data_IF_709617705572
#
_entry.id   IF_709617705572
#
_cell.length_a   1.000
_cell.length_b   1.000
_cell.length_c   1.000
_cell.angle_alpha   90.00
_cell.angle_beta   90.00
_cell.angle_gamma   90.00
#
_symmetry.space_group_name_H-M   'P 1'
#
loop_
_entity.id
_entity.type
_entity.pdbx_description
1 polymer ?
#
# COMPACT_ATOMS: atom_id res chain seq x y z
N UNK A 1 4.12 -7.53 5.02
CA UNK A 1 2.36 -7.30 6.01
C UNK A 1 1.23 -7.24 4.20
N UNK A 2 0.00 -7.10 5.03
CA UNK A 2 -0.81 -6.71 3.73
C UNK A 2 -2.04 -5.84 3.99
N UNK A 3 -2.35 -4.90 2.85
CA UNK A 3 -3.19 -4.30 3.39
C UNK A 3 -4.61 -4.21 1.98
N UNK A 4 -5.59 -3.72 2.04
CA UNK A 4 -6.53 -3.98 1.21
C UNK A 4 -7.44 -2.87 1.13
N UNK A 5 -8.31 -2.29 0.03
CA UNK A 5 -9.49 -0.91 -0.17
C UNK A 5 -10.27 -1.16 1.12
N UNK A 6 -10.90 -0.14 2.09
CA UNK A 6 -11.85 -0.58 2.41
C UNK A 6 -13.51 -1.19 1.82
N UNK A 7 -13.53 -0.81 0.65
CA UNK A 7 -14.31 -1.01 -0.44
C UNK A 7 -13.72 -1.16 -1.83
N UNK A 8 -15.08 -1.59 -2.65
CA UNK A 8 -15.10 -1.75 -3.83
C UNK A 8 -15.72 -1.40 -4.95
N UNK A 9 -15.76 -0.68 -5.86
CA UNK A 9 -16.80 -0.35 -7.32
C UNK A 9 -17.04 -2.00 -7.82
N UNK A 10 -18.57 -2.29 -7.76
CA UNK A 10 -19.16 -2.99 -8.18
C UNK A 10 -18.12 -3.92 -9.61
N UNK A 11 -18.21 -5.13 -9.41
CA UNK A 11 -17.75 -5.41 -10.30
C UNK A 11 -16.34 -5.31 -10.24
N UNK A 12 -15.37 -4.57 -9.51
CA UNK A 12 -14.05 -4.84 -9.49
C UNK A 12 -13.71 -5.93 -8.71
N UNK A 13 -12.17 -6.37 -8.88
CA UNK A 13 -11.85 -7.24 -8.22
C UNK A 13 -11.29 -6.66 -6.92
N UNK A 14 -11.23 -6.87 -5.56
CA UNK A 14 -10.54 -6.87 -4.67
C UNK A 14 -8.99 -6.84 -4.38
N UNK A 15 -8.15 -5.92 -4.57
CA UNK A 15 -7.18 -5.85 -4.72
C UNK A 15 -6.07 -6.51 -3.05
N UNK A 16 -5.27 -7.25 -2.99
CA UNK A 16 -4.72 -7.22 -1.84
C UNK A 16 -3.02 -6.97 -1.79
N UNK A 17 -2.99 -5.77 -1.17
CA UNK A 17 -1.37 -5.59 -1.25
C UNK A 17 -0.83 -6.17 -0.54
N UNK A 18 0.55 -6.68 -0.88
CA UNK A 18 1.22 -7.65 0.15
C UNK A 18 2.66 -6.76 0.08
N UNK A 19 3.33 -6.57 0.83
CA UNK A 19 4.29 -5.45 1.32
C UNK A 19 5.53 -6.83 2.18
N UNK A 20 6.79 -6.61 2.00
CA UNK A 20 8.03 -7.20 2.57
C UNK A 20 9.36 -6.17 2.27
N UNK A 21 9.03 -5.35 3.61
CA UNK A 21 9.62 -4.13 3.79
C UNK A 21 11.11 -5.14 4.52
N UNK A 22 12.25 -3.97 4.31
CA UNK A 22 13.61 -4.37 5.11
C UNK A 22 13.86 -5.94 4.56
N UNK A 23 13.89 -6.91 3.57
CA UNK A 23 14.50 -7.89 2.74
C UNK A 23 15.47 -7.99 2.51
N UNK A 24 16.18 -6.42 2.59
CA UNK A 24 17.99 -6.35 2.23
C UNK A 24 18.48 -6.74 3.68
N UNK A 25 18.03 -6.78 4.53
CA UNK A 25 18.50 -6.91 6.28
C UNK A 25 17.86 -8.21 6.74
N UNK A 26 17.05 -8.77 6.13
CA UNK A 26 16.10 -10.17 6.85
C UNK A 26 15.98 -10.75 5.28
N UNK A 27 16.78 -11.39 4.72
CA UNK A 27 16.20 -12.26 3.16
C UNK A 27 15.47 -13.02 4.02
N UNK A 28 14.34 -13.49 2.80
CA UNK A 28 13.17 -14.22 3.38
C UNK A 28 13.24 -15.12 1.37
N UNK A 29 12.93 -16.68 1.42
CA UNK A 29 12.16 -17.36 0.81
C UNK A 29 10.60 -17.09 0.76
N UNK A 30 9.45 -16.90 0.43
CA UNK A 30 8.57 -16.40 0.21
C UNK A 30 7.95 -17.74 -0.68
N UNK A 31 7.56 -18.99 -0.02
CA UNK A 31 6.80 -20.30 -1.55
C UNK A 31 5.50 -19.54 -1.85
N UNK A 32 4.48 -18.80 -1.03
CA UNK A 32 3.14 -18.50 -1.50
C UNK A 32 2.33 -17.53 0.09
N UNK A 33 1.69 -17.06 -0.86
CA UNK A 33 0.56 -16.10 -0.19
C UNK A 33 -0.81 -16.73 -0.12
N UNK A 34 -1.76 -17.12 0.85
CA UNK A 34 -2.83 -17.08 0.84
C UNK A 34 -3.72 -16.21 1.27
N UNK A 35 -5.07 -16.38 0.61
CA UNK A 35 -6.56 -15.33 0.78
C UNK A 35 -7.05 -16.12 1.56
N UNK A 36 -7.84 -15.73 2.88
CA UNK A 36 -8.92 -16.20 3.42
C UNK A 36 -9.71 -15.37 2.94
N UNK A 37 -11.34 -15.66 2.52
CA UNK A 37 -12.51 -14.59 2.37
C UNK A 37 -13.54 -15.05 3.14
N UNK A 38 -14.19 -14.36 3.98
CA UNK A 38 -15.34 -14.48 4.62
C UNK A 38 -16.52 -14.04 3.88
N UNK A 39 -17.29 -14.34 3.37
CA UNK A 39 -18.50 -13.67 2.68
C UNK A 39 -19.98 -13.23 3.84
N UNK A 40 -20.92 -12.54 3.88
CA UNK A 40 -21.94 -12.20 3.97
C UNK A 40 -22.65 -13.18 4.89
N UNK A 41 -22.88 -14.64 3.70
CA UNK A 41 -23.42 -15.37 4.15
C UNK A 41 -22.46 -16.08 4.92
N UNK A 42 -22.00 -16.13 5.45
CA UNK A 42 -20.53 -17.23 6.28
C UNK A 42 -20.05 -18.64 5.59
N UNK A 43 -19.94 -17.76 4.33
CA UNK A 43 -18.83 -18.71 3.43
C UNK A 43 -17.78 -18.45 3.89
N UNK A 44 -16.67 -19.37 3.61
CA UNK A 44 -15.34 -19.31 3.66
C UNK A 44 -15.01 -19.55 2.30
N UNK A 45 -14.24 -18.64 1.75
CA UNK A 45 -12.86 -18.99 0.80
C UNK A 45 -11.84 -18.68 0.55
N UNK A 46 -10.94 -20.20 0.62
CA UNK A 46 -9.25 -20.07 0.19
C UNK A 46 -8.67 -19.98 -0.97
N UNK A 47 -7.87 -18.85 -1.32
CA UNK A 47 -7.08 -18.63 -2.49
C UNK A 47 -5.84 -18.76 -2.18
N UNK A 48 -5.28 -19.14 -2.94
CA UNK A 48 -3.63 -19.91 -2.65
C UNK A 48 -2.68 -19.09 -4.55
N UNK A 49 -1.79 -18.31 -3.72
CA UNK A 49 -0.89 -18.01 -5.10
C UNK A 49 0.76 -18.05 -4.79
N UNK A 50 0.76 -19.13 -5.30
CA UNK A 50 2.39 -19.51 -5.44
C UNK A 50 2.97 -18.25 -5.69
N UNK A 51 4.67 -18.07 -4.99
CA UNK A 51 5.33 -16.89 -5.21
C UNK A 51 6.24 -17.61 -5.56
N UNK A 52 7.15 -18.24 -5.12
CA UNK A 52 8.47 -18.99 -5.10
C UNK A 52 9.58 -18.25 -5.45
N UNK A 53 9.57 -17.04 -4.58
CA UNK A 53 10.65 -16.29 -4.59
C UNK A 53 11.83 -15.51 -3.77
N UNK A 54 13.20 -15.71 -4.06
CA UNK A 54 14.01 -15.26 -2.89
C UNK A 54 13.78 -13.37 -3.04
N UNK A 55 13.81 -13.08 -2.01
CA UNK A 55 13.60 -11.76 -1.97
C UNK A 55 14.33 -11.22 -0.78
N UNK A 56 14.91 -10.24 -1.77
CA UNK A 56 16.46 -9.61 -0.95
C UNK A 56 16.51 -7.84 -0.64
N UNK A 57 15.31 -7.34 -1.83
CA UNK A 57 15.89 -6.02 -1.97
C UNK A 57 14.70 -5.06 -0.34
N UNK A 58 15.10 -3.47 -0.60
CA UNK A 58 14.46 -3.37 0.33
C UNK A 58 13.28 -3.02 0.60
N UNK A 59 12.19 -3.12 -0.45
CA UNK A 59 10.83 -2.92 -0.87
C UNK A 59 10.76 -3.78 -1.92
N UNK A 60 10.00 -5.01 -1.44
CA UNK A 60 9.17 -5.79 -2.43
C UNK A 60 7.75 -5.87 -2.08
N UNK A 61 6.81 -5.57 -2.87
CA UNK A 61 5.65 -6.29 -3.21
C UNK A 61 5.12 -6.89 -4.50
N UNK A 62 3.81 -7.00 -4.03
CA UNK A 62 3.10 -7.69 -5.00
C UNK A 62 1.62 -7.52 -4.79
N UNK A 63 0.58 -7.00 -5.61
CA UNK A 63 -0.49 -7.42 -5.77
C UNK A 63 -1.55 -8.34 -6.00
N UNK A 64 -1.85 -9.35 -5.25
CA UNK A 64 -3.04 -10.37 -5.51
C UNK A 64 -4.42 -9.74 -5.33
N UNK A 65 -5.23 -10.54 -6.48
CA UNK A 65 -6.80 -10.19 -6.49
C UNK A 65 -7.42 -11.04 -6.72
N UNK A 66 -8.67 -10.70 -6.24
CA UNK A 66 -9.85 -11.58 -6.48
C UNK A 66 -11.32 -11.57 -6.94
N UNK A 67 -12.08 -11.75 -7.18
CA UNK A 67 -13.34 -11.25 -7.53
C UNK A 67 -14.28 -11.82 -6.37
N UNK A 68 -15.03 -10.38 -6.05
CA UNK A 68 -15.68 -10.93 -5.03
C UNK A 68 -17.07 -11.74 -5.69
N UNK A 69 -17.39 -13.32 -5.24
CA UNK A 69 -18.27 -13.96 -5.00
C UNK A 69 -19.57 -13.73 -4.37
N UNK A 70 -19.81 -12.86 -3.77
CA UNK A 70 -21.29 -11.76 -2.78
C UNK A 70 -21.34 -10.52 -2.59
N UNK A 71 -21.63 -9.65 -2.90
CA UNK A 71 -21.72 -8.20 -1.96
C UNK A 71 -21.70 -8.41 -1.00
N UNK A 72 -21.91 -6.79 -0.13
CA UNK A 72 -21.58 -6.68 1.08
C UNK A 72 -20.38 -6.83 1.79
N UNK A 73 -20.32 -7.13 3.36
CA UNK A 73 -19.38 -7.11 3.86
C UNK A 73 -18.30 -8.40 4.06
N UNK A 74 -16.98 -7.74 3.34
CA UNK A 74 -16.20 -8.99 3.66
C UNK A 74 -15.06 -9.26 4.28
N UNK A 75 -14.71 -10.14 4.71
CA UNK A 75 -13.79 -10.18 5.91
C UNK A 75 -12.21 -10.80 5.01
N UNK A 76 -11.20 -10.14 5.03
CA UNK A 76 -9.87 -10.82 3.86
C UNK A 76 -9.02 -10.92 5.01
N UNK A 77 -8.27 -12.11 5.28
CA UNK A 77 -7.41 -12.42 5.94
C UNK A 77 -5.78 -12.83 4.67
N UNK A 78 -4.58 -12.58 5.27
CA UNK A 78 -3.59 -12.88 4.26
C UNK A 78 -2.55 -13.73 5.19
N UNK A 79 -2.11 -14.85 4.48
CA UNK A 79 -0.95 -15.65 5.17
C UNK A 79 -0.03 -15.95 4.26
N UNK A 80 1.32 -15.54 5.04
CA UNK A 80 2.85 -15.45 4.18
C UNK A 80 3.23 -16.62 4.49
N UNK A 81 3.46 -17.63 3.68
CA UNK A 81 4.45 -18.81 3.82
C UNK A 81 5.90 -19.05 3.34
N UNK A 82 6.63 -19.42 4.33
CA UNK A 82 8.14 -19.08 3.47
C UNK A 82 8.76 -19.25 4.18
N UNK A 83 10.08 -19.12 4.01
CA UNK A 83 11.33 -19.59 4.55
C UNK A 83 12.31 -18.40 5.30
N UNK A 84 12.91 -18.29 6.00
CA UNK A 84 14.42 -16.98 6.84
C UNK A 84 15.18 -18.20 7.32
N UNK A 85 16.23 -17.95 6.68
CA UNK A 85 17.71 -18.35 7.03
C UNK A 85 16.97 -20.34 7.57
N UNK A 86 16.62 -20.78 6.18
CA UNK A 86 16.19 -22.15 6.52
C UNK A 86 14.89 -22.38 7.23
N UNK A 87 14.78 -21.67 8.28
CA UNK A 87 13.58 -22.31 8.76
C UNK A 87 11.95 -21.10 8.40
N UNK A 88 10.85 -22.08 8.44
CA UNK A 88 9.68 -21.72 8.06
C UNK A 88 9.14 -20.87 9.21
N UNK A 89 8.10 -19.95 8.30
CA UNK A 89 7.65 -18.82 8.93
C UNK A 89 6.02 -18.80 8.51
N UNK A 90 5.25 -18.20 9.25
CA UNK A 90 3.64 -18.33 8.70
C UNK A 90 3.78 -16.78 9.74
N UNK A 91 3.33 -15.89 8.69
CA UNK A 91 2.75 -14.30 9.11
C UNK A 91 1.39 -14.12 8.93
N UNK A 92 0.42 -14.12 9.45
CA UNK A 92 -1.20 -13.88 9.16
C UNK A 92 -1.21 -11.78 9.20
N UNK A 93 -1.66 -11.48 8.36
CA UNK A 93 -2.07 -9.84 7.61
C UNK A 93 -0.75 -9.13 7.16
N UNK A 94 0.54 -9.15 9.01
CA UNK A 94 1.38 -8.41 9.11
C UNK A 94 2.52 -8.95 10.58
N UNK A 95 3.40 -8.80 10.52
CA UNK A 95 4.42 -9.46 11.55
C UNK A 95 4.65 -8.18 12.73
N UNK A 96 3.41 -7.11 12.73
CA UNK A 96 4.20 -5.69 13.85
C UNK A 96 3.06 -6.26 15.17
N UNK A 97 4.27 -6.56 15.58
CA UNK A 97 3.83 -7.08 17.21
C UNK A 97 2.79 -6.47 18.36
N UNK A 98 2.70 -4.66 17.81
CA UNK A 98 1.20 -4.04 18.57
C UNK A 98 0.26 -4.12 17.87
N UNK A 99 -0.15 -4.70 16.64
CA UNK A 99 -0.86 -4.93 15.84
C UNK A 99 -2.18 -5.97 15.89
N UNK A 100 -3.22 -5.49 15.78
CA UNK A 100 -4.35 -6.49 16.10
C UNK A 100 -4.59 -7.76 15.61
N UNK A 101 -4.02 -8.20 14.16
CA UNK A 101 -3.96 -8.61 13.19
C UNK A 101 -5.01 -9.69 12.80
N UNK A 102 -6.04 -8.40 13.39
CA UNK A 102 -7.52 -8.73 13.02
C UNK A 102 -7.88 -8.76 10.79
N UNK A 103 -8.68 -9.86 10.85
CA UNK A 103 -9.22 -9.42 9.48
C UNK A 103 -9.76 -8.13 9.12
N UNK A 104 -9.31 -7.71 7.97
CA UNK A 104 -9.58 -6.79 6.93
C UNK A 104 -11.12 -6.89 6.52
N UNK A 105 -11.78 -5.33 6.70
CA UNK A 105 -12.86 -5.59 5.66
C UNK A 105 -12.87 -4.42 5.37
N UNK A 106 -13.80 -5.27 3.68
CA UNK A 106 -13.95 -4.73 2.53
C UNK A 106 -15.66 -4.67 2.12
N UNK A 107 -16.06 -3.93 1.42
CA UNK A 107 -17.06 -3.63 1.37
C UNK A 107 -17.40 -4.01 -0.09
N UNK A 108 -17.50 -5.14 -0.72
CA UNK A 108 -18.10 -5.32 -1.96
C UNK A 108 -19.09 -4.46 -2.34
N UNK A 109 -19.13 -3.62 -3.07
CA UNK A 109 -19.80 -2.77 -2.99
C UNK A 109 -21.36 -2.84 -3.70
N UNK A 110 -22.57 -2.79 -4.04
CA UNK A 110 -23.25 -3.37 -5.21
C UNK A 110 -23.62 -2.41 -5.83
N UNK A 111 -22.79 -0.79 -5.21
CA UNK A 111 -23.54 0.70 -5.95
C UNK A 111 -22.08 1.58 -6.19
N UNK A 112 -21.98 2.18 -7.56
CA UNK A 112 -20.72 2.73 -7.36
C UNK A 112 -20.72 3.83 -6.56
N UNK A 113 -19.66 4.78 -6.11
CA UNK A 113 -19.45 6.12 -6.02
C UNK A 113 -20.42 6.93 -6.27
N UNK A 114 -21.27 7.59 -5.65
CA UNK A 114 -22.42 8.94 -6.14
C UNK A 114 -21.53 9.47 -7.09
N UNK A 115 -21.60 9.46 -8.31
CA UNK A 115 -21.32 10.44 -8.71
C UNK A 115 -22.18 11.48 -10.14
N UNK A 116 -21.95 12.73 -10.46
CA UNK A 116 -22.08 13.42 -11.41
C UNK A 116 -21.46 13.08 -12.11
N UNK A 117 -21.83 13.23 -13.68
CA UNK A 117 -21.05 13.57 -15.18
C UNK A 117 -20.35 14.78 -15.13
N UNK A 118 -19.04 14.58 -15.15
CA UNK A 118 -17.92 15.69 -14.79
C UNK A 118 -17.33 15.48 -13.73
N UNK A 119 -17.93 14.71 -12.77
CA UNK A 119 -16.99 14.55 -11.43
C UNK A 119 -16.28 13.64 -11.29
N UNK A 120 -14.92 13.85 -10.65
CA UNK A 120 -13.53 13.08 -10.52
C UNK A 120 -13.02 12.82 -9.45
N UNK A 121 -13.55 11.69 -8.11
CA UNK A 121 -13.25 11.52 -7.27
C UNK A 121 -11.56 11.42 -6.88
N UNK A 122 -11.25 11.92 -5.77
CA UNK A 122 -9.58 11.67 -5.91
C UNK A 122 -9.07 11.61 -4.13
N UNK A 123 -8.21 11.55 -3.55
CA UNK A 123 -7.07 11.56 -2.70
C UNK A 123 -6.21 12.54 -2.84
N UNK A 124 -6.58 13.68 -2.01
CA UNK A 124 -5.40 14.55 -1.84
C UNK A 124 -4.10 14.45 -1.06
N UNK A 125 -4.13 13.48 -0.13
CA UNK A 125 -3.69 13.40 1.12
C UNK A 125 -2.81 12.09 1.18
N UNK A 126 -1.55 11.82 0.64
CA UNK A 126 -1.35 10.11 0.80
C UNK A 126 0.32 10.39 0.39
N UNK A 127 0.36 9.17 1.44
CA UNK A 127 2.23 9.05 1.91
C UNK A 127 2.51 7.62 1.03
N UNK A 128 3.50 7.74 0.15
CA UNK A 128 3.51 6.75 -0.47
C UNK A 128 4.83 5.65 -0.28
N UNK A 129 5.72 4.90 -0.65
CA UNK A 129 7.17 4.73 -0.38
C UNK A 129 8.26 5.31 -0.47
N UNK A 130 7.83 7.11 -0.57
CA UNK A 130 8.77 7.58 -1.19
C UNK A 130 9.09 8.53 0.64
N UNK A 131 7.78 8.17 1.44
CA UNK A 131 7.94 8.52 2.96
C UNK A 131 8.64 7.57 3.71
N UNK A 132 9.66 7.42 4.21
CA UNK A 132 10.49 6.36 4.87
C UNK A 132 11.44 7.17 5.63
N UNK A 133 10.59 7.43 6.97
CA UNK A 133 11.46 7.81 8.60
C UNK A 133 11.36 6.56 9.44
N UNK A 134 11.87 6.43 10.59
CA UNK A 134 12.02 6.05 11.71
C UNK A 134 10.46 5.53 12.30
N UNK A 135 9.47 6.39 11.83
CA UNK A 135 7.85 6.28 12.46
C UNK A 135 7.22 5.96 11.27
N UNK A 136 6.86 6.22 10.20
CA UNK A 136 6.28 6.31 8.78
C UNK A 136 6.64 5.69 7.97
N UNK A 137 6.17 5.00 6.64
CA UNK A 137 6.52 4.46 5.64
C UNK A 137 4.83 3.90 5.03
N UNK A 138 5.08 4.70 3.93
CA UNK A 138 3.70 4.35 2.92
C UNK A 138 3.82 3.33 2.08
N UNK A 139 3.05 3.05 0.74
CA UNK A 139 2.52 2.04 0.02
C UNK A 139 3.65 2.34 -1.39
N UNK A 140 3.57 1.37 -2.03
CA UNK A 140 4.46 1.55 -3.42
C UNK A 140 3.20 2.37 -4.63
N UNK A 141 3.37 3.40 -4.85
CA UNK A 141 2.63 4.07 -5.96
C UNK A 141 1.83 2.84 -7.28
N UNK A 142 2.86 1.99 -7.40
CA UNK A 142 2.01 0.60 -8.69
C UNK A 142 1.13 0.36 -7.98
N UNK A 143 0.87 0.31 -6.61
CA UNK A 143 0.12 -0.65 -5.71
C UNK A 143 -1.19 0.04 -5.38
N UNK A 144 -1.02 1.21 -4.95
CA UNK A 144 -1.40 2.59 -4.91
C UNK A 144 -2.88 2.95 -5.94
N UNK A 145 -2.27 3.01 -7.55
CA UNK A 145 -2.80 2.82 -8.18
C UNK A 145 -3.86 1.22 -8.34
N UNK A 146 -3.85 0.18 -8.20
CA UNK A 146 -4.55 -0.83 -8.19
C UNK A 146 -5.95 -0.39 -7.14
N UNK A 147 -5.45 0.11 -6.01
CA UNK A 147 -6.48 0.23 -4.90
C UNK A 147 -7.44 1.46 -5.46
N UNK A 148 -6.78 2.78 -5.97
CA UNK A 148 -7.41 3.84 -5.99
C UNK A 148 -8.67 3.20 -7.42
N UNK A 149 -8.38 2.26 -8.39
CA UNK A 149 -9.20 2.01 -9.45
C UNK A 149 -9.83 1.15 -8.66
N UNK A 150 -9.74 0.58 -7.43
CA UNK A 150 -10.87 -0.27 -6.70
C UNK A 150 -11.27 0.36 -6.14
N UNK A 151 -11.44 1.47 -5.42
CA UNK A 151 -12.05 2.39 -4.49
C UNK A 151 -13.05 2.91 -5.58
N UNK A 152 -12.79 3.22 -6.91
CA UNK A 152 -13.62 4.07 -7.95
C UNK A 152 -13.10 5.78 -8.09
N UNK A 153 -11.68 5.71 -7.56
CA UNK A 153 -10.88 6.95 -8.06
C UNK A 153 -10.91 7.33 -8.66
N UNK A 154 -10.77 9.04 -9.46
CA UNK A 154 -10.20 9.13 -10.56
C UNK A 154 -8.40 9.54 -10.44
N UNK A 155 -8.20 10.33 -9.36
CA UNK A 155 -6.61 10.29 -9.30
C UNK A 155 -6.58 10.22 -7.51
N UNK A 156 -5.16 10.57 -6.95
CA UNK A 156 -4.69 10.59 -6.19
C UNK A 156 -3.73 12.03 -6.63
N UNK A 157 -2.96 12.49 -5.18
CA UNK A 157 -2.30 13.22 -4.89
C UNK A 157 -1.35 12.25 -4.00
N UNK A 158 -0.15 12.53 -3.70
CA UNK A 158 1.16 12.01 -3.29
C UNK A 158 1.66 13.21 -2.64
N UNK A 159 1.92 12.82 -1.04
CA UNK A 159 2.34 14.04 -0.71
C UNK A 159 3.17 13.38 0.82
N UNK A 160 4.22 12.99 -0.01
CA UNK A 160 4.90 12.73 1.23
C UNK A 160 5.53 13.47 1.74
N UNK A 161 6.35 13.44 3.24
CA UNK A 161 6.86 14.51 3.87
C UNK A 161 8.46 14.73 3.20
N UNK A 162 8.04 16.36 2.66
CA UNK A 162 9.23 17.36 1.94
C UNK A 162 10.48 16.79 2.59
N UNK A 163 10.99 16.67 3.94
CA UNK A 163 12.25 15.58 4.50
C UNK A 163 12.48 14.90 3.78
N UNK A 164 11.81 13.94 4.09
CA UNK A 164 12.01 12.57 2.88
C UNK A 164 11.99 12.38 1.77
N UNK A 165 11.75 13.58 0.71
CA UNK A 165 12.06 13.57 -0.59
C UNK A 165 13.73 14.02 -0.74
N UNK A 166 14.14 15.24 0.02
CA UNK A 166 15.28 15.71 -0.41
C UNK A 166 16.43 15.12 0.96
N UNK A 167 16.36 13.90 1.03
CA UNK A 167 16.99 12.63 1.81
C UNK A 167 18.30 12.12 0.86
N UNK A 168 19.44 11.51 0.85
CA UNK A 168 19.95 11.04 0.25
C UNK A 168 19.34 9.18 0.56
N UNK A 169 19.62 8.64 -1.23
CA UNK A 169 18.67 7.35 -1.08
C UNK A 169 19.32 6.37 -0.09
N UNK A 170 20.74 6.37 0.33
CA UNK A 170 21.25 5.26 1.37
C UNK A 170 20.45 5.81 2.70
N UNK A 171 20.91 7.06 3.06
CA UNK A 171 20.24 7.83 4.30
C UNK A 171 18.96 8.79 4.51
N UNK A 172 18.47 8.46 5.46
CA UNK A 172 17.16 9.06 5.77
C UNK A 172 17.36 10.28 6.81
N UNK A 173 18.51 10.37 6.99
CA UNK A 173 19.03 11.57 8.09
C UNK A 173 20.17 12.42 7.75
N UNK A 174 20.36 12.80 6.37
CA UNK A 174 21.50 13.30 5.43
C UNK A 174 20.36 13.63 4.37
N UNK A 175 20.67 15.22 4.28
CA UNK A 175 19.86 15.65 2.69
C UNK A 175 20.63 15.89 1.55
N UNK A 176 20.29 15.36 0.53
CA UNK A 176 20.95 15.63 -0.58
C UNK A 176 20.88 16.86 -1.60
N UNK A 177 21.69 17.65 -1.37
CA UNK A 177 21.14 19.32 -2.59
C UNK A 177 20.84 18.37 -3.64
N UNK A 178 21.27 17.61 -4.59
CA UNK A 178 20.66 16.93 -6.29
C UNK A 178 19.21 16.23 -5.52
N UNK A 179 18.85 16.33 -4.80
CA UNK A 179 17.35 15.74 -4.48
C UNK A 179 16.91 14.70 -5.66
N UNK A 180 17.97 13.35 -5.75
CA UNK A 180 17.64 12.25 -6.12
C UNK A 180 16.29 11.57 -5.87
N UNK A 181 15.79 11.67 -4.64
CA UNK A 181 14.37 10.64 -4.12
C UNK A 181 13.68 11.65 -5.04
N UNK A 182 13.25 12.58 -4.96
CA UNK A 182 12.50 13.97 -5.38
C UNK A 182 12.38 13.17 -7.03
N UNK A 183 13.78 13.37 -7.67
CA UNK A 183 13.73 12.91 -9.07
C UNK A 183 13.35 11.44 -9.45
N UNK A 184 13.77 10.60 -8.24
CA UNK A 184 12.76 9.18 -8.60
C UNK A 184 11.45 9.10 -8.74
N UNK A 185 10.94 9.69 -7.65
CA UNK A 185 9.30 9.99 -7.70
C UNK A 185 8.67 10.82 -8.80
N UNK A 186 9.24 11.87 -9.30
CA UNK A 186 8.54 12.73 -10.50
C UNK A 186 8.47 11.34 -11.79
N UNK A 187 9.77 10.80 -11.69
CA UNK A 187 10.28 9.95 -12.82
C UNK A 187 8.79 8.70 -12.41
N UNK A 188 9.08 8.31 -11.47
CA UNK A 188 7.76 7.30 -11.60
C UNK A 188 6.46 7.59 -11.71
N UNK A 189 5.97 8.61 -11.09
CA UNK A 189 4.55 9.56 -11.19
C UNK A 189 4.28 9.58 -13.12
N UNK A 190 5.42 9.79 -13.64
CA UNK A 190 5.37 10.34 -15.37
C UNK A 190 5.05 8.71 -15.70
N UNK A 191 5.74 7.71 -14.90
CA UNK A 191 5.59 6.62 -15.50
C UNK A 191 4.08 5.53 -15.40
N UNK A 192 2.87 6.20 -14.67
CA UNK A 192 2.03 5.22 -14.36
C UNK A 192 0.58 5.88 -14.96
N UNK A 193 -0.26 4.85 -15.51
CA UNK A 193 -1.00 4.51 -15.85
C UNK A 193 -2.29 4.97 -15.34
N UNK A 194 -2.36 5.97 -14.78
CA UNK A 194 -3.55 6.82 -13.32
C UNK A 194 -2.91 8.08 -13.24
N UNK A 195 -3.95 8.51 -13.40
CA UNK A 195 -3.63 10.30 -12.78
C UNK A 195 -3.19 10.64 -11.53
N UNK A 196 -2.22 10.44 -11.43
CA UNK A 196 -1.60 10.59 -10.12
C UNK A 196 -0.66 12.95 -9.72
N UNK A 197 -1.06 13.05 -8.84
CA UNK A 197 -0.38 14.30 -8.75
C UNK A 197 0.72 14.60 -7.86
N UNK A 198 1.73 14.77 -8.20
CA UNK A 198 2.71 14.98 -7.28
C UNK A 198 2.88 15.96 -6.61
N UNK A 199 3.15 15.80 -5.53
CA UNK A 199 3.11 16.88 -4.22
C UNK A 199 3.94 16.45 -2.82
N UNK A 200 3.89 17.37 -1.97
CA UNK A 200 4.84 17.19 -0.78
C UNK A 200 4.24 17.43 0.11
N UNK A 201 4.30 16.75 1.16
CA UNK A 201 3.67 17.87 2.54
C UNK A 201 4.79 18.54 3.45
N UNK A 202 4.81 19.74 2.87
CA UNK A 202 5.79 20.29 3.27
C UNK A 202 5.71 20.69 5.25
N UNK A 203 7.35 20.32 5.72
CA UNK A 203 7.49 20.12 7.21
C UNK A 203 7.96 22.15 7.24
N UNK A 204 7.55 22.89 8.01
CA UNK A 204 7.54 24.07 8.23
C UNK A 204 7.71 23.97 9.73
N UNK A 205 8.31 25.12 10.68
CA UNK A 205 7.89 25.81 11.59
C UNK A 205 7.26 27.32 11.74
N UNK A 206 6.18 26.65 12.86
CA UNK A 206 5.67 27.92 13.32
C UNK A 206 6.15 28.91 13.98
N UNK A 207 5.64 30.13 14.10
CA UNK A 207 6.35 30.97 14.69
C UNK A 207 6.30 30.80 16.42
N UNK A 208 5.73 29.91 16.52
CA UNK A 208 5.95 29.17 17.99
C UNK A 208 6.82 28.38 18.13
N UNK A 209 7.64 27.88 17.21
CA UNK A 209 8.84 26.55 17.02
C UNK A 209 7.85 25.23 17.29
N UNK A 210 6.39 25.13 17.03
CA UNK A 210 6.51 23.24 16.74
C UNK A 210 5.70 23.71 15.14
N UNK A 211 6.17 21.87 15.07
CA UNK A 211 6.45 22.05 13.69
C UNK A 211 4.62 22.01 13.21
N UNK A 212 4.11 22.24 11.62
CA UNK A 212 3.48 22.32 11.04
C UNK A 212 3.62 21.87 9.80
N UNK A 213 2.75 21.22 8.94
CA UNK A 213 2.93 20.41 7.63
C UNK A 213 1.78 20.98 7.01
N UNK A 214 1.79 21.58 5.70
CA UNK A 214 1.33 22.05 4.44
C UNK A 214 1.06 21.24 3.56
N UNK A 215 -0.18 21.14 2.40
CA UNK A 215 -0.02 20.11 1.11
C UNK A 215 -0.56 21.64 0.53
#
# INVERSE_FOLDING_TARGET
MADVPFRVEPGAPVPVVCILKDAHLYPVHLDRVSLRVRYPSGRVRELKFRVDEDISQPLWYRVFRFDPEELGDLKVETFFYGLRRGRPFLVRNDNIRTASHRPFWVLASPHPLPKMKGWHYGDAHFHSSYTRDQAEFGAPLGAVVEVAKALGLSWFAVTDHSYDLDDRIDSYLESDPDLPRWREFLSEVEGLDFPVLAGEEVSCGSTKGHNIHLL
#
